data_IF_747200975984
#
_entry.id   IF_747200975984
#
_cell.length_a   1.000
_cell.length_b   1.000
_cell.length_c   1.000
_cell.angle_alpha   90.00
_cell.angle_beta   90.00
_cell.angle_gamma   90.00
#
_symmetry.space_group_name_H-M   'P 1'
#
loop_
_entity.id
_entity.type
_entity.pdbx_description
1 polymer ?
#
# COMPACT_ATOMS: atom_id res chain seq x y z
N UNK A 1 6.42 -4.39 -12.43
CA UNK A 1 7.60 -3.39 -13.46
C UNK A 1 8.85 -4.71 -13.54
N UNK A 2 9.32 -4.02 -14.79
CA UNK A 2 10.83 -4.95 -15.20
C UNK A 2 11.96 -3.40 -15.05
N UNK A 3 11.51 -2.39 -14.71
CA UNK A 3 12.40 -1.46 -14.70
C UNK A 3 13.58 -1.35 -13.95
N UNK A 4 13.89 -1.97 -12.94
CA UNK A 4 15.42 -1.91 -11.93
C UNK A 4 14.80 -0.72 -11.10
N UNK A 5 13.94 -0.04 -10.64
CA UNK A 5 13.66 0.81 -9.82
C UNK A 5 12.72 0.21 -8.66
N UNK A 6 13.12 0.52 -7.73
CA UNK A 6 12.53 0.16 -6.14
C UNK A 6 11.40 0.67 -5.96
N UNK A 7 10.71 2.08 -6.88
CA UNK A 7 9.65 3.01 -6.91
C UNK A 7 8.38 2.41 -7.08
N UNK A 8 7.42 2.19 -7.66
CA UNK A 8 6.02 2.15 -9.01
C UNK A 8 6.47 2.65 -9.79
N UNK A 9 6.34 1.92 -11.16
CA UNK A 9 6.79 2.34 -12.63
C UNK A 9 5.67 2.45 -13.10
N UNK A 10 4.49 2.50 -12.68
CA UNK A 10 3.34 2.86 -13.52
C UNK A 10 2.10 2.01 -12.72
N UNK A 11 1.09 1.66 -14.02
CA UNK A 11 -0.57 1.23 -13.63
C UNK A 11 -0.51 0.25 -13.92
N UNK A 12 0.60 -0.95 -14.25
CA UNK A 12 0.72 -2.53 -14.05
C UNK A 12 0.53 -2.98 -12.56
N UNK A 13 1.11 -1.54 -11.77
CA UNK A 13 1.39 -2.32 -10.16
C UNK A 13 -0.11 -2.19 -9.22
N UNK A 14 -0.13 -2.60 -8.51
CA UNK A 14 -1.22 -2.81 -7.35
C UNK A 14 -0.34 -1.80 -6.03
N UNK A 15 -1.05 -1.05 -5.81
CA UNK A 15 -0.67 0.25 -4.48
C UNK A 15 -1.76 0.10 -3.46
N UNK A 16 -1.59 -0.31 -2.85
CA UNK A 16 -2.23 -0.47 -1.43
C UNK A 16 -2.19 0.69 -0.36
N UNK A 17 -2.87 1.64 0.52
CA UNK A 17 -3.44 2.71 1.40
C UNK A 17 -3.12 2.46 2.84
N UNK A 18 -2.34 2.70 3.39
CA UNK A 18 -1.82 2.07 4.66
C UNK A 18 -2.36 3.27 5.73
N UNK A 19 -2.98 4.38 5.10
CA UNK A 19 -3.73 5.09 5.91
C UNK A 19 -5.01 5.92 5.60
N UNK A 20 -5.60 6.64 6.39
CA UNK A 20 -6.62 7.69 6.10
C UNK A 20 -6.50 8.57 5.72
N UNK A 21 -6.70 9.03 4.52
CA UNK A 21 -6.55 10.42 3.99
C UNK A 21 -7.91 11.15 3.70
N UNK A 22 -8.71 11.65 4.15
CA UNK A 22 -10.40 11.64 4.48
C UNK A 22 -10.76 12.38 3.08
N UNK A 23 -9.54 13.63 3.53
CA UNK A 23 -9.80 14.93 2.33
C UNK A 23 -9.42 14.09 1.08
N UNK A 24 -9.26 13.06 0.58
CA UNK A 24 -9.04 12.80 -0.77
C UNK A 24 -9.92 11.55 -0.80
N UNK A 25 -10.59 11.12 0.06
CA UNK A 25 -11.33 10.23 -0.11
C UNK A 25 -10.25 8.61 0.38
N UNK A 26 -9.27 8.68 0.66
CA UNK A 26 -8.56 7.30 0.88
C UNK A 26 -8.23 6.43 2.09
N UNK A 27 -8.83 5.85 1.69
CA UNK A 27 -8.97 4.52 2.89
C UNK A 27 -8.05 3.88 3.13
N UNK A 28 -7.45 3.27 4.74
CA UNK A 28 -7.05 1.93 4.67
C UNK A 28 -7.03 0.97 4.02
N UNK A 29 -6.21 0.22 3.30
CA UNK A 29 -6.67 -1.16 2.45
C UNK A 29 -7.12 -0.96 1.51
N UNK A 30 -7.52 0.35 0.78
CA UNK A 30 -7.92 0.63 -0.23
C UNK A 30 -6.64 0.66 -1.49
N UNK A 31 -7.21 -0.54 -2.62
CA UNK A 31 -6.02 -0.74 -3.54
C UNK A 31 -6.51 1.05 -4.82
N UNK A 32 -4.91 1.40 -4.96
CA UNK A 32 -4.80 2.49 -6.52
C UNK A 32 -3.98 1.91 -7.22
N UNK A 33 -4.31 2.65 -8.41
CA UNK A 33 -2.97 2.56 -9.80
C UNK A 33 -2.13 3.63 -9.85
N UNK A 34 -1.09 3.67 -10.15
CA UNK A 34 -0.47 4.90 -10.18
C UNK A 34 0.39 5.61 -11.20
N UNK A 35 0.13 6.74 -12.30
CA UNK A 35 0.18 6.97 -13.42
C UNK A 35 1.53 8.10 -13.71
N UNK A 36 2.00 8.43 -14.14
CA UNK A 36 2.94 9.47 -14.33
C UNK A 36 4.22 9.81 -13.29
N UNK A 37 4.59 8.87 -12.89
CA UNK A 37 5.18 8.85 -11.59
C UNK A 37 6.80 9.47 -11.84
N UNK A 38 6.92 10.42 -10.51
CA UNK A 38 7.85 11.27 -10.78
C UNK A 38 8.86 11.32 -9.40
N UNK A 39 9.81 11.10 -9.62
CA UNK A 39 10.49 10.90 -8.21
C UNK A 39 11.60 12.22 -8.15
N UNK A 40 11.08 13.03 -7.46
CA UNK A 40 11.36 14.22 -7.12
C UNK A 40 12.62 14.71 -5.91
N UNK A 41 13.22 13.10 -5.83
CA UNK A 41 14.74 13.16 -5.04
C UNK A 41 14.38 13.58 -3.38
N UNK A 42 13.55 13.99 -2.97
CA UNK A 42 12.93 13.98 -1.80
C UNK A 42 12.27 12.66 -0.84
N UNK A 43 12.09 12.79 0.27
CA UNK A 43 11.39 11.47 0.66
C UNK A 43 9.96 11.07 0.24
N UNK A 44 9.46 11.93 -1.03
CA UNK A 44 8.49 11.26 -1.17
C UNK A 44 8.39 11.44 -3.16
N UNK A 45 8.10 10.55 -3.81
CA UNK A 45 7.52 10.76 -5.23
C UNK A 45 5.96 11.30 -5.35
N UNK A 46 5.63 12.30 -6.34
CA UNK A 46 4.93 12.45 -7.20
C UNK A 46 4.19 11.53 -8.00
N UNK A 47 3.05 11.35 -7.99
CA UNK A 47 1.82 10.35 -9.55
C UNK A 47 0.51 10.86 -9.36
N UNK A 48 0.50 10.67 -10.83
CA UNK A 48 -0.98 10.77 -11.00
C UNK A 48 -1.92 9.58 -10.46
N UNK A 49 -2.68 9.21 -9.37
CA UNK A 49 -3.40 8.07 -8.54
C UNK A 49 -4.81 7.94 -8.87
N UNK A 50 -5.19 6.76 -9.38
CA UNK A 50 -6.53 6.18 -9.95
C UNK A 50 -7.28 5.23 -8.91
N UNK A 51 -8.38 4.73 -8.43
CA UNK A 51 -9.09 4.12 -7.49
C UNK A 51 -9.46 2.85 -9.13
N UNK A 52 -10.24 2.05 -7.82
CA UNK A 52 -10.38 0.88 -9.00
C UNK A 52 -11.16 0.96 -10.18
N UNK A 53 -12.08 2.13 -9.92
CA UNK A 53 -13.02 2.39 -11.08
C UNK A 53 -12.28 3.39 -11.96
N UNK A 54 -10.83 3.59 -11.97
CA UNK A 54 -9.90 4.40 -13.11
C UNK A 54 -10.02 5.81 -12.81
N UNK A 55 -11.05 6.15 -11.91
CA UNK A 55 -11.41 7.60 -11.54
C UNK A 55 -9.91 8.44 -10.75
N UNK A 56 -9.49 9.92 -11.06
CA UNK A 56 -8.46 10.24 -10.66
C UNK A 56 -8.80 10.72 -8.91
N UNK A 57 -7.85 10.39 -8.42
CA UNK A 57 -7.81 10.67 -6.76
C UNK A 57 -6.90 12.35 -6.41
N UNK A 58 -7.51 12.83 -6.39
CA UNK A 58 -6.97 14.39 -6.02
C UNK A 58 -7.49 15.78 -6.65
N UNK A 59 -7.26 17.04 -6.22
CA UNK A 59 -7.84 17.98 -6.92
C UNK A 59 -7.41 18.46 -8.18
N UNK A 60 -7.66 18.64 -9.39
CA UNK A 60 -7.09 18.68 -10.81
C UNK A 60 -6.21 19.92 -10.90
N UNK A 61 -5.14 20.76 -10.90
CA UNK A 61 -4.79 21.40 -11.61
C UNK A 61 -6.04 22.36 -12.48
N UNK A 62 -5.45 23.97 -12.26
CA UNK A 62 -6.12 24.82 -12.96
C UNK A 62 -6.80 24.84 -14.51
N UNK A 63 -5.41 23.91 -15.26
CA UNK A 63 -5.65 23.71 -16.41
C UNK A 63 -6.07 22.35 -17.00
N UNK A 64 -6.90 22.17 -15.99
CA UNK A 64 -7.36 20.68 -15.93
C UNK A 64 -6.48 19.25 -16.15
N UNK A 65 -5.70 19.24 -15.94
CA UNK A 65 -4.33 18.26 -15.63
C UNK A 65 -5.06 17.86 -14.40
N UNK A 66 -4.96 16.03 -14.31
CA UNK A 66 -5.03 15.34 -12.97
C UNK A 66 -4.01 15.93 -12.07
N UNK A 67 -4.77 15.68 -10.78
CA UNK A 67 -4.01 16.45 -9.45
C UNK A 67 -2.86 15.33 -9.19
N UNK A 68 -1.84 15.63 -8.85
CA UNK A 68 -1.05 14.65 -8.39
C UNK A 68 -0.95 14.39 -6.99
N UNK A 69 -0.71 13.39 -6.31
CA UNK A 69 -0.73 12.84 -4.75
C UNK A 69 0.90 12.84 -4.38
N UNK A 70 1.76 13.74 -3.43
CA UNK A 70 2.93 13.35 -2.82
C UNK A 70 2.77 11.99 -1.98
N UNK A 71 3.55 10.60 -2.25
CA UNK A 71 3.56 9.56 -2.07
C UNK A 71 4.89 9.56 -0.96
N UNK A 72 4.72 8.72 0.16
CA UNK A 72 6.15 8.74 0.79
C UNK A 72 6.65 7.37 0.32
N UNK A 73 8.10 8.04 0.34
CA UNK A 73 8.58 6.71 -0.73
C UNK A 73 9.62 5.71 0.58
N UNK A 74 9.57 6.17 1.98
CA UNK A 74 9.73 5.20 2.88
C UNK A 74 9.69 3.87 3.17
N UNK A 75 8.22 4.05 2.71
CA UNK A 75 7.38 2.08 2.80
C UNK A 75 7.91 1.62 1.49
N UNK A 76 8.31 2.15 0.40
CA UNK A 76 8.83 1.22 -0.99
C UNK A 76 10.57 1.14 -0.53
N UNK A 77 11.29 1.52 -0.14
CA UNK A 77 12.50 1.35 0.44
C UNK A 77 12.95 0.37 0.79
N UNK A 78 12.30 0.16 2.33
CA UNK A 78 12.34 -0.61 3.56
C UNK A 78 12.18 -1.67 2.85
N UNK A 79 11.59 -2.49 1.24
CA UNK A 79 11.71 -3.58 0.78
C UNK A 79 12.88 -3.89 0.50
N UNK A 80 13.80 -2.81 0.39
CA UNK A 80 15.33 -2.95 -0.51
C UNK A 80 16.63 -2.80 0.40
N UNK A 81 16.01 -2.33 1.67
CA UNK A 81 16.80 -1.99 2.79
C UNK A 81 16.36 -1.23 3.87
N UNK A 82 16.00 -1.90 4.60
CA UNK A 82 15.68 -1.77 5.62
C UNK A 82 16.00 -0.85 6.62
N UNK A 83 15.65 0.10 7.37
CA UNK A 83 16.04 1.32 8.20
C UNK A 83 15.35 1.37 9.11
N UNK A 84 15.44 0.59 10.27
CA UNK A 84 14.52 0.73 12.29
C UNK A 84 14.74 1.92 11.99
N UNK A 85 15.26 3.09 11.63
CA UNK A 85 14.91 4.82 12.38
C UNK A 85 14.44 5.26 11.30
N UNK A 86 14.18 5.18 10.50
CA UNK A 86 13.54 5.67 9.19
C UNK A 86 12.23 6.31 9.34
N UNK A 87 10.92 5.26 10.35
CA UNK A 87 9.66 5.92 10.43
C UNK A 87 10.22 6.79 11.63
N UNK A 88 10.84 7.42 12.70
CA UNK A 88 11.13 8.46 13.36
C UNK A 88 11.26 9.37 12.95
N UNK A 89 12.57 9.14 12.17
CA UNK A 89 13.46 10.09 11.66
C UNK A 89 12.46 11.38 10.37
N UNK A 90 11.93 10.71 9.77
CA UNK A 90 10.82 11.11 8.99
C UNK A 90 9.19 11.77 9.15
N UNK A 91 9.31 10.99 10.49
CA UNK A 91 7.58 11.34 10.82
C UNK A 91 7.01 12.82 10.91
N UNK A 92 7.58 12.97 10.97
CA UNK A 92 7.03 14.87 10.84
C UNK A 92 6.84 14.95 9.70
N UNK A 93 8.01 14.85 7.88
CA UNK A 93 7.18 14.94 7.09
C UNK A 93 6.08 14.10 6.33
N UNK A 94 6.44 12.67 7.02
CA UNK A 94 5.82 11.60 6.27
C UNK A 94 4.33 11.99 6.92
N UNK A 95 3.77 12.37 7.74
CA UNK A 95 2.84 12.73 8.37
C UNK A 95 1.25 13.69 7.36
N UNK A 96 2.67 14.36 6.79
CA UNK A 96 1.81 15.23 5.57
C UNK A 96 1.75 14.67 4.31
N UNK A 97 2.35 13.51 4.26
CA UNK A 97 1.78 12.63 3.05
C UNK A 97 0.98 11.41 2.67
N UNK A 98 0.69 11.30 1.62
CA UNK A 98 0.12 9.78 0.89
C UNK A 98 1.01 8.69 1.18
N UNK A 99 0.49 7.56 2.45
CA UNK A 99 0.92 6.77 2.78
C UNK A 99 0.84 5.58 1.84
N UNK A 100 1.37 5.15 1.36
CA UNK A 100 0.98 3.38 0.72
C UNK A 100 2.03 2.79 0.68
N UNK A 101 2.36 1.59 -0.36
CA UNK A 101 2.97 0.95 -0.05
C UNK A 101 2.37 -0.35 -1.43
N UNK A 102 3.13 -1.52 -1.96
CA UNK A 102 2.87 -2.73 -2.42
C UNK A 102 2.28 -3.14 -1.93
N UNK A 103 0.65 -3.63 -3.24
CA UNK A 103 -0.24 -4.29 -2.90
C UNK A 103 -0.92 -5.41 -3.34
N UNK A 104 0.25 -5.92 -3.98
CA UNK A 104 0.58 -7.17 -4.57
C UNK A 104 0.05 -8.24 -3.41
N UNK A 105 0.81 -8.24 -2.63
CA UNK A 105 0.87 -8.93 -1.18
C UNK A 105 0.61 -8.06 0.18
N UNK A 106 -0.12 -9.03 1.22
CA UNK A 106 0.43 -7.91 2.04
C UNK A 106 0.58 -8.75 3.43
N UNK A 107 1.21 -8.37 4.68
CA UNK A 107 0.94 -9.21 5.46
C UNK A 107 -0.03 -9.49 6.40
N UNK A 108 -0.59 -10.75 6.95
CA UNK A 108 -1.95 -10.03 7.88
C UNK A 108 -1.92 -9.32 8.88
N UNK A 109 -1.07 -9.00 9.55
CA UNK A 109 -0.73 -7.89 10.40
C UNK A 109 -0.66 -6.57 9.82
N UNK A 110 -0.86 -6.40 8.75
CA UNK A 110 -0.85 -4.83 8.26
C UNK A 110 -2.34 -4.65 7.22
N UNK A 111 -2.72 -5.97 7.24
CA UNK A 111 -3.79 -6.27 6.60
C UNK A 111 -5.42 -6.03 8.22
N UNK A 112 -4.86 -6.08 9.58
CA UNK A 112 -5.94 -6.08 10.33
C UNK A 112 -6.66 -4.49 10.02
N UNK A 113 -8.18 -4.87 9.95
CA UNK A 113 -9.24 -3.86 10.17
C UNK A 113 -9.61 -3.92 8.63
N UNK A 114 -8.98 -4.06 7.64
CA UNK A 114 -9.09 -4.46 5.75
C UNK A 114 -10.29 -5.31 5.75
N UNK A 115 -11.08 -5.83 4.64
CA UNK A 115 -12.05 -6.77 4.25
C UNK A 115 -11.44 -6.92 2.22
N UNK A 116 -11.73 -7.64 1.78
CA UNK A 116 -12.11 -8.12 0.58
C UNK A 116 -12.64 -9.26 0.40
N UNK A 117 -13.62 -8.90 -0.93
CA UNK A 117 -14.43 -10.14 -1.51
C UNK A 117 -13.42 -11.43 -1.71
N UNK A 118 -12.41 -11.41 -1.55
CA UNK A 118 -12.04 -12.71 -2.19
C UNK A 118 -10.15 -12.55 -1.71
N UNK A 119 -9.76 -13.61 -1.17
CA UNK A 119 -8.34 -14.09 -0.23
C UNK A 119 -7.36 -14.66 -0.43
N UNK A 120 -7.00 -14.78 -0.99
CA UNK A 120 -5.58 -15.87 -1.11
C UNK A 120 -4.42 -15.60 0.40
N UNK A 121 -4.69 -16.38 1.09
CA UNK A 121 -3.81 -17.11 2.48
C UNK A 121 -2.22 -17.58 1.97
N UNK A 122 -1.36 -16.94 1.90
CA UNK A 122 -0.08 -18.01 2.07
C UNK A 122 0.33 -18.39 3.09
N UNK A 123 -0.20 -19.55 4.06
CA UNK A 123 0.98 -19.93 5.00
C UNK A 123 1.84 -20.62 4.91
N UNK A 124 3.07 -19.94 4.98
CA UNK A 124 4.47 -20.46 5.04
C UNK A 124 5.06 -21.07 6.24
N UNK A 125 4.19 -21.86 7.32
CA UNK A 125 4.40 -22.45 8.41
C UNK A 125 5.53 -21.62 9.54
N UNK A 126 5.43 -20.11 9.29
CA UNK A 126 5.97 -19.19 10.28
C UNK A 126 5.21 -19.28 11.16
N UNK A 127 5.49 -19.83 12.62
CA UNK A 127 4.52 -19.44 13.80
C UNK A 127 5.91 -19.37 15.29
N UNK A 128 5.87 -19.20 16.23
CA UNK A 128 6.55 -19.79 17.68
C UNK A 128 6.13 -20.64 17.97
N UNK A 129 4.60 -20.86 17.75
CA UNK A 129 3.77 -22.16 18.20
C UNK A 129 2.96 -22.40 17.43
N UNK A 130 1.94 -23.42 17.70
CA UNK A 130 0.82 -24.03 17.06
C UNK A 130 -0.19 -22.88 17.23
N UNK A 131 -0.61 -22.47 18.78
CA UNK A 131 -1.30 -21.19 19.39
C UNK A 131 -0.92 -20.08 18.33
N UNK A 132 0.23 -19.44 18.20
CA UNK A 132 0.47 -18.39 17.51
C UNK A 132 0.04 -18.36 16.00
N UNK A 133 -0.32 -19.22 15.49
CA UNK A 133 -0.18 -19.59 14.31
C UNK A 133 -1.66 -19.87 13.68
N UNK A 134 -2.35 -20.68 14.46
CA UNK A 134 -4.15 -20.46 14.77
C UNK A 134 -4.36 -18.39 14.36
N UNK A 135 -4.01 -18.08 15.72
CA UNK A 135 -4.18 -16.95 15.58
C UNK A 135 -3.88 -15.98 14.75
N UNK A 136 -3.23 -15.92 14.11
CA UNK A 136 -2.43 -15.63 12.39
C UNK A 136 -3.29 -15.94 11.68
N UNK A 137 -3.24 -17.41 11.49
CA UNK A 137 -4.73 -17.57 10.74
C UNK A 137 -6.29 -17.03 10.93
N UNK A 138 -6.30 -16.73 12.31
CA UNK A 138 -7.92 -16.89 12.48
C UNK A 138 -7.95 -14.74 12.12
N UNK A 139 -6.86 -14.39 11.92
CA UNK A 139 -6.80 -12.85 11.49
C UNK A 139 -6.88 -12.70 10.10
N UNK A 140 -5.99 -13.97 9.28
CA UNK A 140 -5.85 -13.83 8.05
C UNK A 140 -7.07 -14.26 7.08
N UNK A 141 -7.91 -15.31 7.88
CA UNK A 141 -9.03 -16.10 7.26
C UNK A 141 -10.31 -14.70 7.35
N UNK A 142 -10.23 -14.16 8.22
CA UNK A 142 -11.53 -13.36 8.59
C UNK A 142 -11.39 -11.93 7.87
N UNK A 143 -10.28 -11.73 7.08
CA UNK A 143 -10.11 -10.89 5.75
C UNK A 143 -10.99 -10.76 4.45
N UNK A 144 -11.39 -12.52 4.54
CA UNK A 144 -11.92 -12.58 3.37
C UNK A 144 -13.93 -12.83 3.72
N UNK A 145 -14.37 -11.84 2.53
CA UNK A 145 -15.26 -11.66 3.11
C UNK A 145 -16.70 -12.61 2.16
N UNK A 146 -16.47 -13.24 1.02
CA UNK A 146 -16.99 -14.55 0.30
C UNK A 146 -16.00 -15.73 0.10
N UNK A 147 -14.61 -14.96 -0.78
CA UNK A 147 -13.96 -16.28 -1.17
C UNK A 147 -12.61 -16.65 -0.21
N UNK A 148 -12.43 -17.82 0.14
CA UNK A 148 -11.00 -17.80 0.70
C UNK A 148 -10.03 -19.04 -0.01
N UNK A 149 -9.44 -18.65 -0.26
CA UNK A 149 -8.10 -19.84 -0.70
C UNK A 149 -6.92 -19.83 -0.08
N UNK A 150 -6.76 -21.20 0.81
CA UNK A 150 -5.27 -21.18 1.72
C UNK A 150 -4.36 -21.79 1.06
N UNK A 151 -2.99 -21.22 0.83
CA UNK A 151 -2.34 -22.16 0.34
C UNK A 151 -1.17 -22.25 1.56
N UNK A 152 -0.92 -24.04 1.70
CA UNK A 152 0.02 -24.48 3.03
C UNK A 152 1.03 -25.38 2.17
#
# INVERSE_FOLDING_TARGET
GLGGSWLPTGPAEKIICLKNQNDLGLINGMFVTLEDIVDEGSLYFSAVVHDEDGRYIGEPYEDGRPGRLRIYKGHFEDHVAYDDKRHDRDYKEKRLLTEATFGWAITAHKAQGSQWENVIVWDDGLGRSEIDRRRWLYTAITRAERGLVLLA
#
